data_IF_732668268883
#
_entry.id   IF_732668268883
#
_cell.length_a   1.000
_cell.length_b   1.000
_cell.length_c   1.000
_cell.angle_alpha   90.00
_cell.angle_beta   90.00
_cell.angle_gamma   90.00
#
_symmetry.space_group_name_H-M   'P 1'
#
loop_
_entity.id
_entity.type
_entity.pdbx_description
1 polymer ?
#
# COMPACT_ATOMS: atom_id res chain seq x y z
N UNK A 1 6.14 6.57 -13.99
CA UNK A 1 5.33 7.28 -14.10
C UNK A 1 3.77 7.29 -13.25
N UNK A 2 3.46 6.25 -13.54
CA UNK A 2 2.07 6.40 -13.32
C UNK A 2 2.03 6.29 -11.49
N UNK A 3 2.99 5.57 -10.99
CA UNK A 3 2.57 5.17 -9.22
C UNK A 3 3.18 7.16 -9.05
N UNK A 4 4.01 7.50 -9.21
CA UNK A 4 4.17 8.97 -8.85
C UNK A 4 2.98 9.62 -9.46
N UNK A 5 2.34 9.64 -10.25
CA UNK A 5 1.12 10.13 -10.80
C UNK A 5 0.03 10.35 -9.89
N UNK A 6 -0.50 9.01 -9.69
CA UNK A 6 -1.47 8.66 -9.02
C UNK A 6 -1.01 9.17 -6.96
N UNK A 7 0.46 8.97 -6.92
CA UNK A 7 0.41 9.99 -5.49
C UNK A 7 0.92 11.39 -5.56
N UNK A 8 0.82 11.65 -6.51
CA UNK A 8 0.52 13.62 -7.05
C UNK A 8 -0.71 13.28 -6.72
N UNK A 9 -1.51 13.13 -7.09
CA UNK A 9 -2.93 13.25 -7.52
C UNK A 9 -3.61 13.10 -5.47
N UNK A 10 -3.03 12.44 -4.96
CA UNK A 10 -3.42 12.08 -3.36
C UNK A 10 -3.03 13.58 -3.11
N UNK A 11 -1.84 13.86 -2.78
CA UNK A 11 -1.06 15.10 -2.28
C UNK A 11 -2.01 16.83 -2.59
N UNK A 12 -2.26 16.33 -3.80
CA UNK A 12 -2.98 17.16 -4.42
C UNK A 12 -3.91 18.14 -3.77
N UNK A 13 -4.67 17.22 -3.05
CA UNK A 13 -5.97 17.59 -2.28
C UNK A 13 -5.89 18.18 -1.26
N UNK A 14 -4.88 18.65 -0.70
CA UNK A 14 -4.35 19.23 0.27
C UNK A 14 -4.00 20.47 0.57
N UNK A 15 -3.38 20.77 -0.81
CA UNK A 15 -2.52 22.13 -1.20
C UNK A 15 -2.39 22.48 -2.06
N UNK A 16 -3.46 23.55 -2.33
CA UNK A 16 -3.86 24.24 -3.80
C UNK A 16 -2.75 24.63 -4.22
N UNK A 17 -1.63 23.12 -4.87
CA UNK A 17 -0.51 23.60 -6.04
C UNK A 17 0.52 24.17 -5.07
N UNK A 18 0.66 24.33 -3.72
CA UNK A 18 1.99 24.92 -3.06
C UNK A 18 3.46 24.05 -2.97
N UNK A 19 3.03 23.07 -3.71
CA UNK A 19 4.16 21.76 -2.90
C UNK A 19 5.29 21.06 -4.48
N UNK A 20 6.61 21.51 -3.87
CA UNK A 20 7.22 21.19 -5.36
C UNK A 20 7.23 19.38 -5.12
N UNK A 21 6.65 19.42 -6.58
CA UNK A 21 6.15 18.05 -6.50
C UNK A 21 7.24 16.99 -7.04
N UNK A 22 7.03 15.78 -6.42
CA UNK A 22 8.07 14.70 -6.77
C UNK A 22 8.47 14.35 -8.37
N UNK A 23 9.70 15.16 -8.50
CA UNK A 23 9.55 14.66 -10.51
C UNK A 23 9.69 13.10 -10.39
N UNK A 24 8.98 12.74 -11.69
CA UNK A 24 8.78 11.20 -11.68
C UNK A 24 10.26 10.92 -12.38
N UNK A 25 11.17 9.91 -11.81
CA UNK A 25 11.99 9.49 -12.57
C UNK A 25 11.23 8.55 -13.47
N UNK A 26 11.41 8.62 -15.13
CA UNK A 26 10.64 8.71 -16.34
C UNK A 26 11.20 6.77 -16.11
N UNK A 27 10.09 5.99 -15.75
CA UNK A 27 10.27 4.99 -16.19
C UNK A 27 8.66 4.21 -16.32
N UNK A 28 8.23 3.41 -17.29
CA UNK A 28 7.00 3.58 -17.85
C UNK A 28 6.66 2.09 -16.84
N UNK A 29 5.77 2.43 -15.61
CA UNK A 29 5.47 1.65 -14.51
C UNK A 29 4.65 0.59 -15.26
N UNK A 30 4.12 -0.60 -14.32
CA UNK A 30 2.16 -0.91 -14.65
C UNK A 30 1.64 -0.23 -14.02
N UNK A 31 -0.12 0.10 -13.92
CA UNK A 31 -0.99 0.60 -13.75
C UNK A 31 -1.14 0.16 -12.25
N UNK A 32 -1.55 0.61 -11.63
CA UNK A 32 -2.03 0.97 -10.53
C UNK A 32 -3.34 0.46 -10.43
N UNK A 33 -2.82 -1.09 -9.55
CA UNK A 33 -4.35 -1.82 -9.28
C UNK A 33 -5.33 -1.70 -8.52
N UNK A 34 -6.52 -1.03 -8.43
CA UNK A 34 -7.51 -1.02 -7.27
C UNK A 34 -8.46 -2.05 -7.42
N UNK A 35 -8.49 -2.68 -6.26
CA UNK A 35 -9.43 -4.39 -5.98
C UNK A 35 -10.37 -3.87 -5.00
N UNK A 36 -11.87 -3.86 -5.41
CA UNK A 36 -12.87 -4.03 -4.26
C UNK A 36 -12.77 -5.90 -3.91
N UNK A 37 -13.06 -5.97 -2.56
CA UNK A 37 -13.50 -7.03 -2.32
C UNK A 37 -14.41 -6.46 -1.00
N UNK A 38 -15.56 -7.65 -0.93
CA UNK A 38 -16.59 -7.62 0.47
C UNK A 38 -15.96 -7.55 1.40
N UNK A 39 -14.88 -8.07 1.86
CA UNK A 39 -14.74 -8.85 3.33
C UNK A 39 -13.36 -8.76 3.37
N UNK A 40 -12.46 -8.62 4.38
CA UNK A 40 -11.18 -8.94 4.66
C UNK A 40 -10.52 -10.09 4.92
N UNK A 41 -11.53 -11.48 4.89
CA UNK A 41 -11.10 -12.66 4.33
C UNK A 41 -10.50 -12.37 2.86
N UNK A 42 -12.03 -11.84 1.94
CA UNK A 42 -11.67 -12.24 0.57
C UNK A 42 -10.50 -10.82 0.41
N UNK A 43 -10.20 -9.68 0.95
CA UNK A 43 -8.93 -9.02 0.57
C UNK A 43 -8.07 -9.90 0.99
N UNK A 44 -7.53 -10.59 1.70
CA UNK A 44 -6.55 -11.34 1.96
C UNK A 44 -6.22 -12.77 0.95
N UNK A 45 -7.40 -13.37 0.68
CA UNK A 45 -7.50 -14.44 -0.86
C UNK A 45 -6.97 -13.35 -2.21
N UNK A 46 -7.37 -12.73 -1.79
CA UNK A 46 -6.55 -11.45 -3.27
C UNK A 46 -5.09 -11.22 -3.31
N UNK A 47 -5.15 -10.74 -1.82
CA UNK A 47 -3.33 -10.24 -1.30
C UNK A 47 -2.58 -11.86 -1.78
N UNK A 48 -3.05 -12.91 -0.77
CA UNK A 48 -2.47 -14.06 -1.27
C UNK A 48 -2.09 -14.67 -2.79
N UNK A 49 -2.94 -14.12 -3.95
CA UNK A 49 -2.90 -14.34 -4.61
C UNK A 49 -1.91 -13.80 -5.71
N UNK A 50 -2.20 -12.20 -5.41
CA UNK A 50 -1.00 -11.70 -5.81
C UNK A 50 0.02 -11.92 -5.31
N UNK A 51 0.71 -11.89 -4.28
CA UNK A 51 1.94 -12.01 -3.54
C UNK A 51 2.35 -13.50 -4.41
N UNK A 52 1.75 -14.46 -4.66
CA UNK A 52 2.02 -15.42 -6.07
C UNK A 52 2.77 -15.01 -7.26
N UNK A 53 1.99 -14.18 -8.04
CA UNK A 53 1.47 -13.48 -9.09
C UNK A 53 3.55 -12.59 -9.28
N UNK A 54 3.36 -11.77 -8.08
CA UNK A 54 4.08 -10.85 -7.62
C UNK A 54 5.74 -11.42 -7.71
N UNK A 55 5.77 -12.50 -6.87
CA UNK A 55 6.93 -13.90 -7.12
C UNK A 55 7.46 -14.46 -8.02
N UNK A 56 6.30 -14.85 -8.72
CA UNK A 56 6.08 -15.71 -10.44
C UNK A 56 7.32 -14.45 -11.27
N UNK A 57 6.94 -13.06 -10.69
CA UNK A 57 7.38 -12.12 -12.17
C UNK A 57 9.17 -11.63 -11.63
N UNK A 58 9.86 -12.61 -10.14
CA UNK A 58 10.90 -12.53 -9.86
C UNK A 58 10.97 -11.50 -8.95
N UNK A 59 9.69 -10.68 -8.44
CA UNK A 59 10.57 -9.65 -7.48
C UNK A 59 10.04 -10.35 -5.63
N UNK A 60 10.75 -9.77 -5.00
CA UNK A 60 11.38 -10.06 -3.89
C UNK A 60 11.35 -9.61 -2.81
N UNK A 61 10.87 -8.38 -2.87
CA UNK A 61 10.93 -7.45 -1.68
C UNK A 61 9.21 -7.13 -1.76
N UNK A 62 8.47 -7.39 -0.57
CA UNK A 62 7.23 -7.54 -0.90
C UNK A 62 6.89 -6.71 0.35
N UNK A 63 5.77 -5.60 0.48
CA UNK A 63 5.04 -5.19 1.38
C UNK A 63 3.66 -4.92 1.37
N UNK A 64 2.89 -5.82 2.46
CA UNK A 64 1.32 -5.55 2.90
C UNK A 64 1.63 -4.30 3.52
N UNK A 65 0.89 -3.27 3.13
CA UNK A 65 0.82 -2.01 4.37
C UNK A 65 -0.60 -1.98 5.07
N UNK A 66 -1.11 -2.19 6.09
CA UNK A 66 -2.10 -1.54 6.77
C UNK A 66 -2.25 -0.21 7.63
N UNK A 67 -3.52 0.55 7.56
CA UNK A 67 -3.03 1.74 8.23
C UNK A 67 -2.92 1.63 9.54
N UNK A 68 -2.54 0.64 10.71
CA UNK A 68 -2.38 0.67 12.13
C UNK A 68 -1.93 -1.07 11.76
N UNK A 69 -1.37 -0.98 13.40
CA UNK A 69 -0.50 -2.03 13.62
C UNK A 69 -1.88 -3.44 14.21
N UNK A 70 -2.69 -3.13 14.72
CA UNK A 70 -3.99 -3.54 14.88
C UNK A 70 -4.84 -4.23 13.80
N UNK A 71 -4.55 -2.91 12.60
CA UNK A 71 -5.10 -3.70 10.94
C UNK A 71 -4.08 -5.25 10.72
N UNK A 72 -2.60 -4.60 10.70
CA UNK A 72 -1.87 -5.68 10.50
C UNK A 72 -2.40 -7.29 11.33
N UNK A 73 -2.61 -7.40 12.58
CA UNK A 73 -2.66 -8.18 13.34
C UNK A 73 -4.10 -8.67 12.83
N UNK A 74 -5.21 -8.06 12.19
CA UNK A 74 -6.17 -8.37 12.00
C UNK A 74 -6.50 -9.26 10.70
N UNK A 75 -5.60 -8.42 9.59
CA UNK A 75 -5.36 -9.16 8.09
C UNK A 75 -4.30 -9.96 7.94
N UNK A 76 -3.22 -10.45 9.21
CA UNK A 76 -2.34 -11.68 9.60
C UNK A 76 -3.79 -12.90 9.97
N UNK A 77 -4.15 -12.78 10.60
CA UNK A 77 -5.40 -13.95 10.88
C UNK A 77 -5.87 -14.96 9.74
N UNK A 78 -6.42 -13.77 8.74
CA UNK A 78 -7.24 -14.29 7.70
C UNK A 78 -6.21 -15.01 6.71
N UNK A 79 -4.86 -15.19 6.84
CA UNK A 79 -3.84 -15.66 5.95
C UNK A 79 -4.12 -17.26 6.12
N UNK A 80 -3.59 -18.13 4.86
CA UNK A 80 -3.29 -19.47 5.05
C UNK A 80 -2.08 -19.71 6.15
N UNK A 81 -2.11 -20.84 6.96
CA UNK A 81 -1.07 -21.46 7.71
C UNK A 81 0.13 -21.49 6.82
N UNK A 82 1.11 -20.66 7.66
CA UNK A 82 2.76 -20.34 6.88
C UNK A 82 2.68 -19.56 5.63
N UNK A 83 1.51 -19.09 5.14
CA UNK A 83 1.65 -17.34 4.05
C UNK A 83 1.72 -16.19 4.86
N UNK A 84 1.20 -15.98 5.80
CA UNK A 84 1.23 -14.45 6.58
C UNK A 84 2.47 -14.02 6.83
N UNK A 85 2.20 -12.78 6.36
CA UNK A 85 3.63 -11.41 6.25
C UNK A 85 4.13 -11.62 7.79
N UNK A 86 6.00 -11.41 7.44
CA UNK A 86 5.81 -11.04 8.98
C UNK A 86 5.53 -10.01 9.34
N UNK A 87 5.07 -9.49 10.15
CA UNK A 87 4.98 -8.48 10.82
C UNK A 87 5.64 -7.43 11.47
N UNK A 88 6.42 -6.41 10.86
CA UNK A 88 7.09 -4.85 11.32
C UNK A 88 6.54 -4.41 12.70
N UNK A 89 7.04 -4.04 13.76
CA UNK A 89 6.23 -3.21 14.83
C UNK A 89 7.50 -2.46 15.23
N UNK A 90 8.79 -1.76 14.47
CA UNK A 90 10.23 -0.65 14.73
C UNK A 90 10.47 -1.45 15.61
N UNK A 91 10.96 -2.27 16.10
CA UNK A 91 11.67 -2.77 17.07
C UNK A 91 12.88 -4.04 16.38
N UNK A 92 12.43 -4.30 15.58
CA UNK A 92 13.34 -5.07 14.63
C UNK A 92 14.84 -4.42 14.68
N UNK A 93 16.00 -5.10 14.83
CA UNK A 93 17.22 -4.62 14.87
C UNK A 93 17.99 -5.12 13.29
N UNK A 94 17.11 -5.79 12.72
CA UNK A 94 17.20 -5.95 10.74
C UNK A 94 16.14 -6.21 9.99
N UNK A 95 16.30 -5.17 9.24
CA UNK A 95 15.31 -5.29 8.15
C UNK A 95 15.43 -6.71 7.06
N UNK A 96 14.51 -7.73 7.26
CA UNK A 96 14.36 -8.81 6.66
C UNK A 96 13.78 -8.77 5.39
N UNK A 97 14.81 -8.86 4.51
CA UNK A 97 14.11 -8.69 2.55
C UNK A 97 13.30 -9.95 2.77
N UNK A 98 12.11 -9.63 1.92
CA UNK A 98 10.92 -10.92 1.81
C UNK A 98 9.81 -10.34 1.70
N UNK A 99 8.58 -10.96 2.32
CA UNK A 99 7.61 -10.54 2.88
C UNK A 99 7.10 -9.97 3.89
N UNK A 100 6.83 -8.83 3.94
CA UNK A 100 6.62 -8.45 5.11
C UNK A 100 5.35 -7.56 5.43
N UNK A 101 4.61 -7.17 6.68
CA UNK A 101 3.74 -6.79 6.63
C UNK A 101 3.50 -5.64 7.93
N UNK A 102 3.56 -3.82 7.66
CA UNK A 102 3.66 -2.93 8.36
C UNK A 102 3.02 -2.22 8.78
N UNK A 103 2.46 -1.17 9.28
CA UNK A 103 1.48 0.08 9.34
C UNK A 103 2.73 1.14 8.89
N UNK A 104 1.35 1.75 8.23
CA UNK A 104 1.59 3.17 7.25
C UNK A 104 2.53 3.73 7.86
N UNK A 105 2.42 4.21 8.67
CA UNK A 105 3.69 5.18 9.75
C UNK A 105 5.32 4.08 9.99
N UNK A 106 5.53 3.27 9.66
CA UNK A 106 6.82 2.53 9.66
C UNK A 106 7.36 2.81 8.23
N UNK A 107 6.21 2.93 7.01
CA UNK A 107 6.84 2.99 5.64
C UNK A 107 7.94 3.81 5.23
N UNK A 108 7.68 4.85 5.90
CA UNK A 108 8.37 5.96 5.55
C UNK A 108 10.56 5.51 5.59
N UNK A 109 10.59 5.78 4.35
CA UNK A 109 11.78 5.34 4.04
C UNK A 109 12.55 3.80 4.01
N UNK A 110 11.41 2.97 3.57
CA UNK A 110 11.71 2.09 3.28
C UNK A 110 11.24 1.84 1.55
N UNK A 111 11.56 0.94 1.06
CA UNK A 111 11.29 0.68 -0.84
C UNK A 111 11.18 -0.81 -1.08
N UNK A 112 10.25 -1.13 -1.66
CA UNK A 112 10.05 -3.04 -1.73
C UNK A 112 9.68 -2.74 -3.40
N UNK A 113 10.29 -3.98 -4.28
CA UNK A 113 9.70 -4.03 -5.35
C UNK A 113 8.27 -4.24 -5.99
N UNK A 114 7.32 -4.34 -4.51
CA UNK A 114 5.96 -4.14 -4.70
C UNK A 114 5.73 -3.90 -3.41
N UNK A 115 4.40 -2.92 -3.32
CA UNK A 115 3.63 -2.62 -2.21
C UNK A 115 2.09 -3.03 -2.84
N UNK A 116 1.45 -3.49 -1.29
CA UNK A 116 -0.15 -3.79 -1.66
C UNK A 116 -0.43 -3.25 0.03
N UNK A 117 -1.11 -2.02 -1.15
CA UNK A 117 -2.08 -1.45 0.49
C UNK A 117 -3.62 -1.87 0.63
N UNK A 118 -3.65 -2.47 2.13
CA UNK A 118 -4.50 -3.95 2.24
C UNK A 118 -5.90 -3.09 2.28
N UNK A 119 -5.98 -1.99 3.33
CA UNK A 119 -7.79 -1.46 3.41
C UNK A 119 -7.54 0.20 2.67
N UNK A 120 -8.06 0.14 1.66
CA UNK A 120 -7.69 1.61 1.09
C UNK A 120 -9.24 2.61 1.05
N UNK A 121 -10.29 1.85 1.92
CA UNK A 121 -11.53 2.28 2.13
C UNK A 121 -11.67 3.57 2.69
N UNK A 122 -12.90 4.46 3.05
CA UNK A 122 -13.15 5.79 3.12
C UNK A 122 -13.45 6.14 4.53
N UNK A 123 -13.49 4.74 5.39
CA UNK A 123 -13.39 4.85 6.50
C UNK A 123 -11.40 5.04 7.58
N UNK A 124 -11.20 4.50 6.94
CA UNK A 124 -9.91 4.25 7.46
C UNK A 124 -9.06 5.75 6.36
N UNK A 125 -9.62 6.02 5.10
CA UNK A 125 -8.81 7.03 4.49
C UNK A 125 -9.50 7.97 4.23
N UNK A 126 -9.98 8.96 5.11
CA UNK A 126 -10.47 10.18 4.96
C UNK A 126 -9.97 11.52 4.29
N UNK A 127 -10.77 12.67 3.44
CA UNK A 127 -10.08 13.44 3.13
C UNK A 127 -9.77 14.78 4.06
N UNK A 128 -8.93 14.54 4.72
CA UNK A 128 -8.06 14.83 5.64
C UNK A 128 -6.62 15.12 5.70
N UNK A 129 -5.72 15.76 6.17
CA UNK A 129 -4.22 16.30 6.20
C UNK A 129 -3.58 14.52 6.00
N UNK A 130 -3.94 14.16 7.34
CA UNK A 130 -2.58 12.98 7.96
C UNK A 130 -3.18 11.80 7.28
N UNK A 131 -4.36 11.59 6.81
CA UNK A 131 -4.80 10.58 6.15
C UNK A 131 -3.75 10.56 4.71
N UNK A 132 -4.04 11.15 3.79
CA UNK A 132 -3.84 12.24 2.79
C UNK A 132 -1.92 11.69 2.66
N UNK A 133 -1.46 12.35 3.62
CA UNK A 133 -0.34 12.02 3.54
C UNK A 133 0.78 10.66 3.94
N UNK A 134 -0.24 9.78 4.68
CA UNK A 134 0.02 8.41 5.15
C UNK A 134 -0.46 7.81 3.19
N UNK A 135 -1.37 7.94 2.90
CA UNK A 135 -1.51 7.36 1.75
C UNK A 135 -0.56 7.57 0.44
N UNK A 136 0.07 8.86 0.68
CA UNK A 136 0.95 9.12 -0.24
C UNK A 136 2.43 8.78 0.14
N UNK A 137 2.85 8.49 1.28
CA UNK A 137 3.85 7.64 1.74
C UNK A 137 3.49 6.60 1.16
N UNK A 138 3.02 5.45 1.45
CA UNK A 138 2.64 4.24 1.15
C UNK A 138 2.75 4.07 -0.30
N UNK A 139 1.73 4.80 -1.09
CA UNK A 139 2.30 5.24 -2.83
C UNK A 139 3.63 5.41 -3.64
N UNK A 140 4.52 5.74 -2.23
CA UNK A 140 5.75 6.26 -3.19
C UNK A 140 6.44 5.70 -2.72
N UNK A 141 6.63 4.16 -2.29
CA UNK A 141 7.27 3.14 -1.31
C UNK A 141 7.80 2.07 -2.60
N UNK A 142 6.48 1.46 -3.40
CA UNK A 142 7.11 0.62 -4.40
C UNK A 142 8.07 1.18 -5.52
N UNK A 143 8.69 0.06 -5.69
CA UNK A 143 9.77 0.27 -7.11
C UNK A 143 9.09 0.40 -8.53
N UNK A 144 8.43 -1.02 -8.48
CA UNK A 144 7.87 -1.51 -9.37
C UNK A 144 6.42 -1.63 -9.33
N UNK A 145 5.54 -2.00 -8.66
CA UNK A 145 4.46 -2.91 -8.61
C UNK A 145 3.69 -1.87 -7.11
N UNK A 146 2.73 -1.31 -7.59
CA UNK A 146 1.28 -1.27 -6.50
C UNK A 146 0.14 -1.59 -6.62
N UNK A 147 -0.22 -2.11 -5.57
CA UNK A 147 -1.82 -2.58 -5.54
C UNK A 147 -2.48 -2.28 -4.43
N UNK A 148 -3.49 -1.94 -4.38
CA UNK A 148 -4.84 -1.36 -3.36
C UNK A 148 -5.78 -2.19 -3.19
N UNK A 149 -6.39 -2.56 -2.22
CA UNK A 149 -7.51 -3.16 -2.11
C UNK A 149 -8.02 -2.21 -0.81
N UNK A 150 -9.67 -2.70 -0.92
CA UNK A 150 -10.56 -1.86 -0.43
C UNK A 150 -11.66 -2.58 -0.04
N UNK A 151 -12.68 -2.53 1.14
CA UNK A 151 -13.81 -2.93 1.17
C UNK A 151 -15.11 -1.99 1.10
N UNK A 152 -16.37 -1.82 0.72
CA UNK A 152 -17.33 -1.09 1.09
C UNK A 152 -16.74 0.03 -0.60
N UNK A 153 -17.09 1.40 0.70
CA UNK A 153 -16.44 2.83 -0.14
C UNK A 153 -15.03 3.25 -0.57
N UNK A 154 -14.73 3.26 -1.67
CA UNK A 154 -13.29 3.49 -2.26
C UNK A 154 -13.09 5.01 -1.14
N UNK A 155 -11.76 4.76 -0.88
CA UNK A 155 -10.94 6.40 -0.25
C UNK A 155 -11.69 7.35 -1.11
N UNK A 156 -12.16 8.54 -0.57
CA UNK A 156 -12.01 9.88 -1.69
C UNK A 156 -11.07 10.17 -2.38
N UNK A 157 -10.04 10.11 -1.48
CA UNK A 157 -8.45 10.40 -1.91
C UNK A 157 -7.91 9.45 -2.72
N UNK A 158 -8.61 8.67 -3.22
CA UNK A 158 -8.28 7.50 -4.89
C UNK A 158 -9.26 8.12 -5.47
N UNK A 159 -10.61 8.94 -5.71
CA UNK A 159 -11.38 8.84 -6.50
C UNK A 159 -11.00 9.58 -7.58
N UNK A 160 -10.50 9.24 -8.82
CA UNK A 160 -9.80 10.07 -9.69
C UNK A 160 -10.78 11.22 -10.56
N UNK A 161 -11.59 12.05 -10.17
CA UNK A 161 -12.19 12.77 -10.65
C UNK A 161 -11.50 14.09 -10.74
#
# INVERSE_FOLDING_TARGET
VEIMEAANQVINRINQGQLVLAQPVVRHGDKVQITREDSIPEIVKGIEGKIAEIREAGYQSIAVICKTIEECRKFAKHFQPGKAPLIMTGKETEYRSGLVMLPSYLAKGLEFDAVIIANADNINYRENELDTKLLYVMMTRPLHKLYIYYSGELSPLLDGK
#
